data_IF_997392282625
#
_entry.id   IF_997392282625
#
_cell.length_a   1.000
_cell.length_b   1.000
_cell.length_c   1.000
_cell.angle_alpha   90.00
_cell.angle_beta   90.00
_cell.angle_gamma   90.00
#
_symmetry.space_group_name_H-M   'P 1'
#
loop_
_entity.id
_entity.type
_entity.pdbx_description
1 polymer ?
#
# COMPACT_ATOMS: atom_id res chain seq x y z
N UNK A 1 41.14 -19.13 -92.83
CA UNK A 1 42.20 -20.01 -92.68
C UNK A 1 42.82 -19.68 -91.26
N UNK A 2 41.97 -21.06 -89.90
CA UNK A 2 42.16 -21.65 -89.16
C UNK A 2 43.51 -20.74 -88.24
N UNK A 3 43.28 -20.83 -86.74
CA UNK A 3 42.81 -21.31 -85.99
C UNK A 3 42.29 -20.99 -83.63
N UNK A 4 41.65 -21.44 -83.84
CA UNK A 4 41.67 -21.12 -82.72
C UNK A 4 42.27 -22.15 -81.70
N UNK A 5 42.36 -21.30 -80.62
CA UNK A 5 43.34 -21.40 -79.35
C UNK A 5 42.44 -21.02 -78.16
N UNK A 6 41.94 -22.31 -76.92
CA UNK A 6 41.21 -21.99 -76.69
C UNK A 6 42.13 -22.18 -75.10
N UNK A 7 42.20 -21.39 -74.27
CA UNK A 7 43.03 -21.04 -72.84
C UNK A 7 42.07 -21.66 -71.83
N UNK A 8 42.02 -22.81 -71.21
CA UNK A 8 41.60 -23.45 -70.17
C UNK A 8 42.22 -22.82 -69.07
N UNK A 9 42.10 -22.01 -68.32
CA UNK A 9 42.30 -21.33 -67.21
C UNK A 9 41.38 -22.06 -65.66
N UNK A 10 41.82 -22.83 -65.66
CA UNK A 10 41.88 -23.46 -64.22
C UNK A 10 42.24 -22.78 -62.75
N UNK A 11 41.04 -21.78 -61.93
CA UNK A 11 41.42 -21.03 -61.38
C UNK A 11 40.74 -22.25 -59.80
N UNK A 12 42.38 -22.93 -59.33
CA UNK A 12 42.08 -23.54 -58.14
C UNK A 12 42.26 -22.74 -57.42
N UNK A 13 41.30 -22.23 -56.02
CA UNK A 13 40.45 -21.78 -55.25
C UNK A 13 41.07 -22.82 -54.27
N UNK A 14 42.30 -22.53 -53.82
CA UNK A 14 42.47 -23.26 -52.63
C UNK A 14 42.66 -22.52 -51.08
N UNK A 15 41.54 -22.52 -50.79
CA UNK A 15 41.09 -21.94 -49.39
C UNK A 15 41.16 -22.83 -48.12
N UNK A 16 42.50 -23.12 -47.70
CA UNK A 16 42.23 -24.07 -46.88
C UNK A 16 41.94 -23.36 -45.49
N UNK A 17 40.97 -24.26 -44.56
CA UNK A 17 40.08 -23.26 -43.81
C UNK A 17 41.28 -22.69 -42.84
N UNK A 18 41.20 -21.46 -42.35
CA UNK A 18 41.70 -21.01 -41.40
C UNK A 18 41.19 -20.68 -39.93
N UNK A 19 41.35 -22.12 -39.41
CA UNK A 19 41.18 -22.38 -37.99
C UNK A 19 41.80 -21.18 -37.34
N UNK A 20 40.78 -20.33 -36.79
CA UNK A 20 41.35 -19.39 -35.73
C UNK A 20 41.06 -20.01 -34.49
N UNK A 21 42.62 -20.72 -33.32
CA UNK A 21 42.02 -20.92 -32.54
C UNK A 21 42.30 -20.00 -31.20
N UNK A 22 40.89 -19.32 -30.40
CA UNK A 22 40.82 -17.99 -29.81
C UNK A 22 41.26 -18.89 -28.25
N UNK A 23 42.16 -18.88 -27.55
CA UNK A 23 43.02 -19.63 -26.47
C UNK A 23 41.52 -19.76 -25.21
N UNK A 24 41.08 -20.22 -24.51
CA UNK A 24 39.99 -20.21 -23.31
C UNK A 24 40.63 -18.94 -22.32
N UNK A 25 39.86 -18.05 -22.08
CA UNK A 25 39.89 -16.90 -21.31
C UNK A 25 40.45 -17.82 -20.47
N UNK A 26 41.61 -17.55 -19.46
CA UNK A 26 42.05 -18.63 -18.05
C UNK A 26 41.15 -18.36 -17.33
N UNK A 27 40.83 -18.70 -16.33
CA UNK A 27 39.84 -19.20 -15.22
C UNK A 27 39.23 -17.51 -14.83
N UNK A 28 38.53 -16.69 -15.29
CA UNK A 28 37.63 -15.83 -15.13
C UNK A 28 37.49 -16.17 -13.81
N UNK A 29 38.09 -15.09 -12.88
CA UNK A 29 38.37 -14.51 -11.22
C UNK A 29 36.74 -13.97 -11.23
N UNK A 30 35.85 -15.00 -11.10
CA UNK A 30 34.45 -13.84 -10.81
C UNK A 30 34.21 -13.43 -9.88
N UNK A 31 34.38 -11.86 -10.07
CA UNK A 31 34.39 -10.85 -9.03
C UNK A 31 33.08 -11.27 -7.89
N UNK A 32 33.80 -11.54 -6.76
CA UNK A 32 32.22 -11.72 -5.38
C UNK A 32 31.37 -10.61 -5.71
N UNK A 33 29.85 -10.95 -5.93
CA UNK A 33 28.86 -9.89 -5.44
C UNK A 33 28.86 -9.64 -4.43
N UNK A 34 29.00 -7.72 -4.54
CA UNK A 34 28.64 -7.28 -3.25
C UNK A 34 27.69 -7.03 -2.78
N UNK A 35 27.38 -7.60 -1.15
CA UNK A 35 25.47 -7.98 -1.29
C UNK A 35 25.35 -6.68 0.47
N UNK A 36 24.44 -6.50 -0.22
CA UNK A 36 24.18 -5.17 1.10
C UNK A 36 22.83 -5.66 2.05
N UNK A 37 22.29 -5.72 3.04
CA UNK A 37 21.58 -5.77 3.32
C UNK A 37 20.62 -4.60 4.04
N UNK A 38 19.14 -4.53 3.89
CA UNK A 38 18.16 -3.37 4.14
C UNK A 38 17.35 -4.03 5.15
N UNK A 39 16.87 -3.39 5.99
CA UNK A 39 16.13 -3.89 7.69
C UNK A 39 15.10 -2.73 8.04
N UNK A 40 14.45 -2.65 8.64
CA UNK A 40 13.42 -1.72 9.00
C UNK A 40 12.95 -2.64 10.40
N UNK A 41 13.31 -1.98 11.58
CA UNK A 41 12.76 -2.25 12.97
C UNK A 41 12.35 -1.66 13.13
N UNK A 42 10.89 -2.23 14.57
CA UNK A 42 10.35 -1.38 15.29
C UNK A 42 10.65 -0.52 16.33
N UNK A 43 9.86 0.50 16.58
CA UNK A 43 9.67 1.87 17.39
C UNK A 43 10.11 1.60 19.61
N UNK A 44 9.96 0.42 19.84
CA UNK A 44 9.51 -0.23 21.14
C UNK A 44 11.19 -0.02 21.75
N UNK A 45 11.40 0.56 22.28
CA UNK A 45 12.34 1.28 22.78
C UNK A 45 13.73 0.43 23.69
N UNK A 46 13.06 -0.81 23.97
CA UNK A 46 14.11 -1.60 24.74
C UNK A 46 14.38 -2.93 23.69
N UNK A 47 13.20 -3.22 22.93
CA UNK A 47 13.00 -4.81 21.72
C UNK A 47 13.73 -3.86 20.84
N UNK A 48 13.93 -3.10 20.51
CA UNK A 48 14.60 -2.34 19.21
C UNK A 48 16.15 -2.28 19.36
N UNK A 49 16.90 -2.36 20.02
CA UNK A 49 18.02 -2.52 20.23
C UNK A 49 17.99 -4.28 19.94
N UNK A 50 17.87 -5.21 20.57
CA UNK A 50 17.59 -6.15 20.34
C UNK A 50 17.50 -6.66 18.96
N UNK A 51 16.61 -6.24 18.36
CA UNK A 51 16.01 -6.82 16.87
C UNK A 51 16.90 -5.87 16.59
N UNK A 52 17.25 -4.99 16.45
CA UNK A 52 18.46 -4.17 15.29
C UNK A 52 19.91 -5.18 15.35
N UNK A 53 20.15 -5.58 16.13
CA UNK A 53 21.17 -6.36 16.94
C UNK A 53 21.48 -7.70 16.03
N UNK A 54 19.83 -8.42 16.43
CA UNK A 54 19.64 -9.89 15.93
C UNK A 54 19.53 -9.64 14.35
N UNK A 55 19.04 -8.41 13.68
CA UNK A 55 18.62 -8.94 12.20
C UNK A 55 20.37 -8.44 11.36
N UNK A 56 21.43 -7.34 12.27
CA UNK A 56 22.61 -7.08 11.92
C UNK A 56 23.16 -8.49 11.64
N UNK A 57 23.36 -9.11 13.22
CA UNK A 57 23.64 -10.65 13.11
C UNK A 57 23.47 -11.45 12.05
N UNK A 58 21.96 -11.79 11.99
CA UNK A 58 21.77 -12.83 11.02
C UNK A 58 22.20 -12.21 9.79
N UNK A 59 22.35 -11.13 8.60
CA UNK A 59 22.64 -10.83 7.41
C UNK A 59 23.82 -10.84 7.65
N UNK A 60 24.93 -10.18 8.38
CA UNK A 60 26.19 -10.58 8.50
C UNK A 60 26.45 -11.86 8.57
N UNK A 61 25.59 -12.60 9.08
CA UNK A 61 26.33 -14.72 8.87
C UNK A 61 25.92 -15.05 7.92
N UNK A 62 24.57 -14.54 7.54
CA UNK A 62 24.22 -14.94 5.86
C UNK A 62 24.75 -14.65 4.69
N UNK A 63 25.83 -13.56 4.74
CA UNK A 63 26.10 -12.84 3.43
C UNK A 63 27.44 -13.15 3.75
N UNK A 64 28.06 -13.34 5.10
CA UNK A 64 29.44 -14.18 5.22
C UNK A 64 29.92 -15.44 4.92
N UNK A 65 28.69 -15.93 5.14
CA UNK A 65 28.50 -17.50 5.03
C UNK A 65 28.59 -17.98 3.09
N UNK A 66 28.21 -17.34 2.79
CA UNK A 66 28.44 -17.13 1.27
C UNK A 66 29.55 -17.03 0.50
N UNK A 67 30.81 -18.00 -0.13
CA UNK A 67 31.81 -18.09 -0.26
C UNK A 67 31.75 -17.12 -1.94
N UNK A 68 30.64 -16.73 -2.70
CA UNK A 68 30.43 -15.88 -3.67
C UNK A 68 30.29 -14.54 -3.56
N UNK A 69 29.83 -14.55 -2.21
CA UNK A 69 29.49 -12.76 -1.78
C UNK A 69 30.33 -11.82 -0.81
N UNK A 70 30.54 -10.88 -0.91
CA UNK A 70 31.28 -10.03 -0.18
C UNK A 70 30.47 -9.05 0.82
N UNK A 71 30.40 -8.87 2.07
CA UNK A 71 29.51 -8.18 2.80
C UNK A 71 29.78 -6.50 2.51
N UNK A 72 28.80 -5.77 2.17
CA UNK A 72 29.36 -4.29 1.90
C UNK A 72 28.61 -3.95 3.63
N UNK A 73 27.54 -3.80 3.87
CA UNK A 73 26.65 -2.97 5.06
C UNK A 73 25.13 -3.68 5.21
N UNK A 74 25.34 -3.89 6.50
CA UNK A 74 23.66 -3.91 6.65
C UNK A 74 22.69 -1.89 6.93
N UNK A 75 22.04 -1.68 5.96
CA UNK A 75 21.42 -0.43 6.50
C UNK A 75 19.43 -0.88 6.99
N UNK A 76 19.91 0.09 8.06
CA UNK A 76 18.18 -0.14 8.96
C UNK A 76 17.95 1.67 9.37
N UNK A 77 16.70 1.08 9.01
CA UNK A 77 15.88 2.55 9.54
C UNK A 77 14.77 1.91 10.58
N UNK A 78 14.28 3.04 11.85
CA UNK A 78 13.53 2.76 12.75
C UNK A 78 11.96 2.74 12.09
N UNK A 79 11.55 1.98 12.42
CA UNK A 79 9.82 2.19 11.71
C UNK A 79 8.83 2.90 12.42
N UNK A 80 8.54 4.00 12.55
CA UNK A 80 7.74 4.74 13.34
C UNK A 80 6.50 4.71 13.10
N UNK A 81 5.79 3.96 14.61
CA UNK A 81 4.59 3.75 13.96
C UNK A 81 3.24 4.97 14.81
N UNK A 82 3.28 6.05 13.56
CA UNK A 82 2.45 6.95 13.73
C UNK A 82 2.47 7.62 12.74
N UNK A 83 1.83 9.11 12.74
CA UNK A 83 1.54 10.39 11.87
C UNK A 83 2.87 10.80 11.36
N UNK A 84 4.08 10.59 12.14
CA UNK A 84 5.44 11.36 11.87
C UNK A 84 6.21 11.32 10.29
N UNK A 85 6.87 11.76 9.73
CA UNK A 85 7.05 12.12 8.57
C UNK A 85 8.31 10.87 8.88
N UNK A 86 8.48 9.89 8.75
CA UNK A 86 9.46 8.92 8.70
C UNK A 86 10.63 8.83 8.00
N UNK A 87 11.48 9.42 8.81
CA UNK A 87 13.31 9.93 7.74
C UNK A 87 13.77 8.02 7.31
N UNK A 88 13.47 8.26 6.10
CA UNK A 88 14.33 6.48 5.54
C UNK A 88 16.07 6.92 5.70
N UNK A 89 16.75 7.26 6.73
CA UNK A 89 18.39 8.28 5.82
C UNK A 89 18.84 7.06 5.23
N UNK A 90 18.98 5.95 6.29
CA UNK A 90 19.44 4.30 5.69
C UNK A 90 19.17 4.04 4.43
N UNK A 91 18.17 4.03 4.33
CA UNK A 91 17.47 3.55 2.65
C UNK A 91 17.55 4.39 1.33
N UNK A 92 17.63 5.80 2.11
CA UNK A 92 18.39 7.02 1.14
C UNK A 92 20.24 6.79 0.61
N UNK A 93 20.52 6.42 1.73
CA UNK A 93 21.98 5.89 2.26
C UNK A 93 22.60 4.51 1.12
N UNK A 94 21.32 3.72 1.25
CA UNK A 94 21.57 2.82 0.56
C UNK A 94 21.25 3.06 -1.09
N UNK A 95 20.60 3.60 -1.61
CA UNK A 95 19.69 3.66 -3.16
C UNK A 95 21.10 4.52 -3.58
N UNK A 96 21.86 5.61 -2.69
CA UNK A 96 22.71 6.32 -3.03
C UNK A 96 23.93 5.79 -3.27
N UNK A 97 24.26 4.72 -2.33
CA UNK A 97 25.85 3.88 -2.87
C UNK A 97 25.31 2.45 -3.95
N UNK A 98 24.03 2.35 -4.06
CA UNK A 98 23.86 1.30 -5.19
C UNK A 98 24.11 1.94 -6.52
N UNK A 99 23.54 3.86 -6.74
CA UNK A 99 24.16 4.27 -7.63
C UNK A 99 25.20 4.45 -7.98
N UNK A 100 26.62 4.56 -7.02
CA UNK A 100 27.85 4.40 -6.74
C UNK A 100 28.25 3.45 -7.45
N UNK A 101 27.69 2.30 -7.53
CA UNK A 101 27.95 1.07 -8.13
C UNK A 101 28.66 0.13 -7.03
N UNK A 102 28.81 0.54 -5.86
CA UNK A 102 29.36 -0.26 -4.45
C UNK A 102 28.78 -1.60 -4.12
N UNK A 103 27.21 -1.57 -4.55
CA UNK A 103 26.80 -2.84 -4.04
C UNK A 103 25.86 -3.54 -5.43
N UNK A 104 26.33 -4.78 -5.69
CA UNK A 104 25.58 -5.68 -7.02
C UNK A 104 23.69 -6.43 -5.97
N UNK A 105 24.06 -6.82 -5.19
CA UNK A 105 22.74 -7.37 -4.96
C UNK A 105 22.17 -6.97 -2.99
N UNK A 106 20.89 -6.49 -2.95
CA UNK A 106 20.49 -6.37 -1.79
C UNK A 106 19.15 -7.28 -1.37
N UNK A 107 19.39 -7.58 0.38
CA UNK A 107 19.16 -8.47 0.66
C UNK A 107 17.74 -8.00 1.39
N UNK A 108 16.83 -8.11 1.73
CA UNK A 108 15.75 -7.55 2.39
C UNK A 108 14.39 -8.77 2.94
N UNK A 109 13.80 -8.46 4.43
CA UNK A 109 12.86 -9.60 4.87
C UNK A 109 11.50 -9.46 3.98
N UNK A 110 11.03 -8.89 3.75
CA UNK A 110 10.17 -8.21 2.95
C UNK A 110 9.54 -7.33 1.89
N UNK A 111 8.47 -7.32 1.26
CA UNK A 111 8.51 -5.58 0.39
C UNK A 111 7.83 -5.18 1.43
N UNK A 112 6.92 -5.75 2.35
CA UNK A 112 6.37 -4.53 3.24
C UNK A 112 7.40 -3.69 4.15
N UNK A 113 8.68 -4.58 4.19
CA UNK A 113 9.68 -3.88 4.74
C UNK A 113 10.30 -3.28 4.23
N UNK A 114 10.71 -3.07 2.87
CA UNK A 114 11.81 -2.73 1.65
C UNK A 114 11.20 -1.48 1.75
N UNK A 115 9.76 -1.37 1.59
CA UNK A 115 9.42 0.25 1.11
C UNK A 115 7.88 0.42 2.15
N UNK A 116 7.03 1.80 1.85
CA UNK A 116 6.02 2.03 2.46
C UNK A 116 4.63 1.29 2.28
N UNK A 117 4.40 1.21 0.83
CA UNK A 117 4.06 0.88 -0.09
C UNK A 117 4.41 -0.25 -1.36
N UNK A 118 3.51 -1.36 -1.36
CA UNK A 118 3.97 -1.78 -2.59
C UNK A 118 4.29 -0.92 -4.04
N UNK A 119 3.87 0.36 -4.16
CA UNK A 119 3.82 1.30 -5.66
C UNK A 119 5.36 1.72 -5.10
N UNK A 120 5.79 2.24 -4.04
CA UNK A 120 6.97 2.52 -3.69
C UNK A 120 8.50 1.46 -3.79
N UNK A 121 7.95 0.33 -3.54
CA UNK A 121 8.79 -1.08 -3.61
C UNK A 121 9.07 -1.59 -5.07
N UNK A 122 7.64 -1.21 -5.62
CA UNK A 122 8.01 -1.44 -7.42
C UNK A 122 8.65 -0.11 -8.13
N UNK A 123 9.15 1.34 -7.67
CA UNK A 123 9.53 1.84 -8.77
C UNK A 123 11.11 1.99 -8.12
N UNK A 124 11.52 1.51 -6.63
CA UNK A 124 12.92 1.39 -6.29
C UNK A 124 13.19 -0.09 -6.98
N UNK A 125 12.94 -1.03 -7.21
CA UNK A 125 13.30 -2.38 -7.46
C UNK A 125 13.53 -1.73 -9.28
N UNK A 126 12.80 -1.12 -9.82
CA UNK A 126 13.02 -0.38 -11.30
C UNK A 126 14.08 0.06 -11.03
N UNK A 127 14.45 1.08 -10.29
CA UNK A 127 15.80 1.71 -10.33
C UNK A 127 16.42 0.87 -10.37
N UNK A 128 16.56 -0.26 -9.20
CA UNK A 128 17.88 -0.86 -8.33
C UNK A 128 18.24 -1.73 -9.99
N UNK A 129 17.32 -2.89 -10.64
CA UNK A 129 17.73 -2.91 -11.86
C UNK A 129 18.22 -2.52 -13.08
N UNK A 130 17.51 -1.57 -13.50
CA UNK A 130 18.30 -0.93 -14.05
C UNK A 130 19.52 -0.16 -13.95
N UNK A 131 20.37 -0.61 -12.91
CA UNK A 131 21.35 -0.21 -12.71
C UNK A 131 22.03 -1.69 -12.32
N UNK A 132 21.44 -2.93 -12.64
CA UNK A 132 21.64 -3.98 -13.07
C UNK A 132 21.63 -4.60 -11.52
N UNK A 133 21.30 -4.26 -10.38
CA UNK A 133 21.63 -4.52 -9.19
C UNK A 133 19.77 -5.27 -8.33
N UNK A 134 20.60 -6.89 -8.36
CA UNK A 134 19.07 -8.00 -8.35
C UNK A 134 18.66 -7.19 -6.45
N UNK A 135 17.59 -7.46 -6.34
CA UNK A 135 17.10 -7.22 -4.90
C UNK A 135 16.29 -8.47 -4.38
N UNK A 136 16.74 -8.83 -3.46
CA UNK A 136 15.99 -10.68 -3.03
C UNK A 136 15.38 -10.43 -1.65
N UNK A 137 13.91 -10.32 -1.83
CA UNK A 137 12.91 -10.90 -0.53
C UNK A 137 12.54 -11.90 0.02
N UNK A 138 13.12 -12.45 0.97
CA UNK A 138 13.53 -13.28 1.65
C UNK A 138 12.20 -14.16 1.66
N UNK A 139 10.66 -13.26 2.62
CA UNK A 139 9.60 -14.03 2.77
C UNK A 139 9.41 -14.40 1.57
N UNK A 140 8.99 -13.79 0.87
CA UNK A 140 8.07 -14.14 -0.54
C UNK A 140 8.82 -14.95 -1.72
N UNK A 141 10.30 -15.52 -1.29
CA UNK A 141 11.25 -16.36 -2.24
C UNK A 141 11.53 -15.38 -3.59
N UNK A 142 11.30 -14.07 -3.42
CA UNK A 142 11.42 -13.34 -4.68
C UNK A 142 12.96 -12.80 -5.20
N UNK A 143 13.56 -12.93 -5.84
CA UNK A 143 14.88 -12.64 -6.51
C UNK A 143 14.79 -12.15 -8.09
N UNK A 144 15.25 -10.85 -7.92
CA UNK A 144 14.45 -9.78 -9.02
C UNK A 144 15.29 -9.76 -9.60
N UNK A 145 16.86 -10.01 -9.73
CA UNK A 145 17.74 -10.05 -10.62
C UNK A 145 17.57 -11.24 -11.92
N UNK A 146 16.46 -12.08 -11.64
CA UNK A 146 16.19 -13.30 -12.43
C UNK A 146 15.12 -12.99 -13.45
N UNK A 147 14.29 -11.74 -13.04
CA UNK A 147 12.97 -11.38 -13.64
C UNK A 147 12.80 -10.57 -14.28
N UNK A 148 12.15 -10.83 -15.69
CA UNK A 148 11.32 -9.59 -16.34
C UNK A 148 10.96 -8.50 -15.80
N UNK A 149 10.82 -7.43 -16.17
CA UNK A 149 10.33 -6.54 -15.92
C UNK A 149 8.67 -6.17 -15.78
N UNK A 150 8.17 -7.15 -16.58
CA UNK A 150 6.61 -7.57 -17.30
C UNK A 150 6.11 -8.27 -15.47
N UNK A 151 7.00 -9.46 -14.98
CA UNK A 151 6.85 -10.32 -14.12
C UNK A 151 7.23 -9.53 -12.66
N UNK A 152 7.70 -8.67 -12.84
CA UNK A 152 8.16 -7.88 -11.76
C UNK A 152 6.94 -7.02 -11.69
N UNK A 153 6.18 -6.49 -12.30
CA UNK A 153 4.98 -5.39 -11.84
C UNK A 153 3.81 -6.65 -12.23
N UNK A 154 3.64 -7.60 -12.49
CA UNK A 154 2.58 -8.15 -12.48
C UNK A 154 2.54 -9.00 -10.82
N UNK A 155 3.99 -9.72 -10.40
CA UNK A 155 4.38 -9.58 -9.02
C UNK A 155 3.47 -9.19 -7.94
N UNK A 156 4.23 -7.46 -8.21
CA UNK A 156 3.83 -6.31 -7.49
C UNK A 156 2.62 -5.94 -7.42
N UNK A 157 1.92 -5.91 -8.39
CA UNK A 157 0.36 -5.71 -8.70
C UNK A 157 -0.90 -6.98 -7.87
N UNK A 158 -0.22 -8.33 -8.27
CA UNK A 158 -0.66 -9.46 -7.26
C UNK A 158 -0.49 -9.01 -5.01
N UNK A 159 0.83 -8.63 -5.30
CA UNK A 159 0.98 -8.17 -3.76
C UNK A 159 0.16 -6.68 -3.63
N UNK A 160 -0.33 -6.02 -4.44
CA UNK A 160 -0.67 -4.77 -3.90
C UNK A 160 -2.15 -4.80 -3.96
N UNK A 161 -2.78 -5.64 -4.52
CA UNK A 161 -4.66 -6.38 -4.83
C UNK A 161 -4.64 -6.84 -2.70
N UNK A 162 -3.83 -8.09 -2.32
CA UNK A 162 -3.54 -8.28 -1.68
C UNK A 162 -3.44 -8.20 -0.36
N UNK A 163 -2.62 -6.78 -0.17
CA UNK A 163 -2.74 -5.69 0.86
C UNK A 163 -3.98 -4.65 1.05
N UNK A 164 -4.73 -4.57 -0.16
CA UNK A 164 -5.68 -3.89 -0.38
C UNK A 164 -7.24 -4.83 -0.13
N UNK A 165 -7.35 -6.03 -0.50
CA UNK A 165 -8.17 -7.10 0.12
C UNK A 165 -8.00 -7.35 1.93
N UNK A 166 -6.84 -7.40 2.52
CA UNK A 166 -6.58 -7.41 3.74
C UNK A 166 -6.83 -6.36 4.67
N UNK A 167 -6.98 -5.19 3.94
CA UNK A 167 -6.93 -3.96 4.47
C UNK A 167 -8.79 -4.36 4.67
N UNK A 168 -9.63 -3.97 3.40
CA UNK A 168 -10.97 -4.19 3.29
C UNK A 168 -11.56 -5.17 4.71
N UNK A 169 -10.65 -6.55 4.76
CA UNK A 169 -11.03 -7.03 5.39
C UNK A 169 -11.00 -7.20 7.14
N UNK A 170 -9.76 -6.41 7.37
CA UNK A 170 -9.92 -6.28 8.88
C UNK A 170 -10.50 -5.23 9.31
N UNK A 171 -11.06 -4.20 8.04
CA UNK A 171 -11.90 -2.76 8.51
C UNK A 171 -13.57 -3.46 8.74
N UNK A 172 -14.01 -4.38 7.87
CA UNK A 172 -15.07 -5.09 8.03
C UNK A 172 -15.24 -6.01 9.46
N UNK A 173 -14.26 -6.51 9.78
CA UNK A 173 -13.80 -7.39 11.12
C UNK A 173 -13.82 -6.43 11.84
N UNK A 174 -13.15 -5.58 12.34
CA UNK A 174 -13.26 -4.51 13.22
C UNK A 174 -14.41 -3.51 13.61
N UNK A 175 -15.46 -3.21 12.45
CA UNK A 175 -16.43 -2.74 12.70
C UNK A 175 -17.58 -3.91 13.01
N UNK A 176 -17.59 -4.81 12.43
CA UNK A 176 -18.14 -6.31 13.14
C UNK A 176 -18.17 -6.24 14.61
N UNK A 177 -17.12 -6.22 14.98
CA UNK A 177 -16.41 -6.43 16.35
C UNK A 177 -17.01 -5.22 17.29
N UNK A 178 -17.02 -4.57 16.67
CA UNK A 178 -17.52 -2.92 17.52
C UNK A 178 -19.20 -3.06 17.47
N UNK A 179 -19.49 -3.57 16.46
CA UNK A 179 -21.34 -3.62 16.28
C UNK A 179 -21.46 -4.85 17.37
N UNK A 180 -20.63 -5.53 17.39
CA UNK A 180 -21.19 -7.03 18.76
C UNK A 180 -20.71 -6.69 20.13
N UNK A 181 -19.97 -6.03 20.63
CA UNK A 181 -19.68 -5.22 21.67
C UNK A 181 -20.77 -3.83 21.87
N UNK A 182 -21.62 -3.43 20.97
CA UNK A 182 -21.91 -2.17 21.14
C UNK A 182 -21.21 -1.17 21.62
N UNK A 183 -20.07 -0.94 21.22
CA UNK A 183 -19.21 0.21 21.07
C UNK A 183 -19.24 0.91 19.84
N UNK A 184 -20.03 0.41 18.53
CA UNK A 184 -20.06 0.79 17.54
C UNK A 184 -20.76 2.51 17.54
N UNK A 185 -20.31 3.39 17.30
CA UNK A 185 -21.20 4.59 17.38
C UNK A 185 -21.27 5.41 15.70
N UNK A 186 -22.26 5.66 15.18
CA UNK A 186 -22.46 6.37 13.99
C UNK A 186 -21.64 7.48 14.15
N UNK A 187 -21.03 7.98 12.74
CA UNK A 187 -20.29 8.93 12.60
C UNK A 187 -21.25 10.48 12.61
N UNK A 188 -22.19 10.51 11.89
CA UNK A 188 -23.28 11.18 11.69
C UNK A 188 -24.26 10.82 12.78
N UNK A 189 -24.98 11.66 13.67
CA UNK A 189 -25.93 11.75 14.77
C UNK A 189 -27.09 11.99 13.75
N UNK A 190 -28.50 11.91 14.43
CA UNK A 190 -29.78 12.07 13.94
C UNK A 190 -29.84 13.62 14.18
N UNK A 191 -30.50 13.96 13.53
CA UNK A 191 -30.86 15.47 14.27
C UNK A 191 -32.11 15.74 15.73
N UNK A 192 -31.50 16.29 16.23
CA UNK A 192 -32.06 16.23 17.75
C UNK A 192 -31.18 15.38 18.87
N UNK A 193 -29.86 14.95 18.37
CA UNK A 193 -28.82 14.32 19.07
C UNK A 193 -27.37 14.84 19.06
N UNK A 194 -26.48 15.43 19.96
CA UNK A 194 -25.17 15.82 20.14
C UNK A 194 -24.28 14.73 20.84
N UNK A 195 -22.89 15.21 20.74
CA UNK A 195 -22.23 14.40 21.44
C UNK A 195 -21.41 15.59 22.34
N UNK A 196 -21.24 15.14 23.59
CA UNK A 196 -20.66 16.21 24.87
C UNK A 196 -19.01 15.77 24.55
N UNK A 197 -18.31 16.72 25.36
CA UNK A 197 -16.92 16.28 25.60
C UNK A 197 -16.06 15.20 25.54
N UNK A 198 -16.84 14.25 26.37
CA UNK A 198 -16.48 13.25 26.38
C UNK A 198 -16.85 12.10 25.06
N UNK A 199 -17.74 12.70 23.92
CA UNK A 199 -18.04 11.63 22.88
C UNK A 199 -19.11 11.03 23.27
N UNK A 200 -20.18 10.69 24.18
CA UNK A 200 -21.07 9.94 24.66
C UNK A 200 -22.47 11.15 23.94
N UNK A 201 -23.53 10.12 23.58
CA UNK A 201 -24.51 10.66 22.93
C UNK A 201 -25.47 11.43 23.84
N UNK A 202 -26.23 12.81 23.80
CA UNK A 202 -27.29 13.28 23.94
C UNK A 202 -27.56 13.68 23.39
N UNK A 203 -28.64 14.20 24.45
CA UNK A 203 -30.06 14.83 23.38
C UNK A 203 -30.31 16.25 23.65
N UNK A 204 -29.99 16.87 22.40
CA UNK A 204 -30.10 18.51 21.85
C UNK A 204 -31.56 18.80 22.61
N UNK A 205 -31.85 19.30 23.53
CA UNK A 205 -33.17 19.23 24.14
C UNK A 205 -33.96 20.55 23.08
N UNK A 206 -33.08 21.59 22.39
CA UNK A 206 -33.95 22.25 21.70
C UNK A 206 -34.26 21.93 20.24
N UNK A 207 -33.46 21.19 19.49
CA UNK A 207 -33.60 20.64 18.42
C UNK A 207 -34.18 19.36 18.46
N UNK A 208 -34.25 18.29 19.36
CA UNK A 208 -35.24 17.26 19.87
C UNK A 208 -37.30 17.66 19.92
N UNK A 209 -37.11 19.03 20.34
CA UNK A 209 -38.42 19.83 20.43
C UNK A 209 -38.99 19.94 19.04
N UNK A 210 -38.30 20.25 18.21
CA UNK A 210 -38.31 20.37 16.77
C UNK A 210 -38.84 19.36 16.37
N UNK A 211 -38.04 17.94 16.61
CA UNK A 211 -38.43 16.46 15.91
C UNK A 211 -39.61 16.12 16.61
N UNK A 212 -39.49 15.93 17.64
CA UNK A 212 -41.19 15.78 18.78
C UNK A 212 -42.42 16.62 17.48
N UNK A 213 -42.37 17.57 17.85
CA UNK A 213 -43.50 18.57 16.89
C UNK A 213 -43.57 17.88 15.59
N UNK A 214 -42.44 17.92 14.62
CA UNK A 214 -42.60 17.40 13.60
C UNK A 214 -43.14 15.78 13.23
N UNK A 215 -42.99 14.95 14.45
CA UNK A 215 -44.25 13.62 14.70
C UNK A 215 -45.62 14.04 15.24
N UNK A 216 -45.08 14.91 15.69
CA UNK A 216 -46.76 15.36 16.26
C UNK A 216 -48.08 15.69 15.01
N UNK A 217 -47.12 16.67 14.35
CA UNK A 217 -47.63 17.43 13.26
C UNK A 217 -47.96 16.25 11.94
N UNK A 218 -47.40 15.16 11.91
CA UNK A 218 -47.80 14.18 10.75
C UNK A 218 -48.77 13.05 11.31
N UNK A 219 -48.39 13.19 12.73
CA UNK A 219 -49.67 12.25 13.46
C UNK A 219 -50.91 12.90 13.69
N UNK A 220 -50.90 14.32 13.45
CA UNK A 220 -52.45 14.60 13.56
C UNK A 220 -52.97 15.15 12.12
N UNK A 221 -52.23 14.27 10.85
CA UNK A 221 -52.67 14.71 9.43
C UNK A 221 -52.30 15.31 8.58
N UNK A 222 -51.16 16.14 9.25
CA UNK A 222 -50.37 16.72 8.29
C UNK A 222 -49.75 16.31 7.51
N UNK A 223 -49.76 16.86 5.74
CA UNK A 223 -48.35 16.18 5.10
C UNK A 223 -47.24 16.60 5.89
N UNK A 224 -46.09 16.12 4.84
CA UNK A 224 -45.01 16.77 4.62
C UNK A 224 -44.59 18.15 4.15
N UNK A 225 -45.16 18.36 3.25
CA UNK A 225 -45.30 19.81 2.66
C UNK A 225 -45.82 20.96 3.59
N UNK A 226 -46.80 20.56 4.29
CA UNK A 226 -47.35 21.31 5.20
C UNK A 226 -46.53 21.56 6.17
N UNK A 227 -45.84 20.67 6.90
CA UNK A 227 -45.00 20.85 7.60
C UNK A 227 -43.39 21.66 7.70
N UNK A 228 -42.86 21.29 6.39
CA UNK A 228 -41.60 21.76 5.99
C UNK A 228 -42.00 23.43 5.32
N UNK A 229 -43.22 23.39 5.08
CA UNK A 229 -43.21 25.24 5.46
C UNK A 229 -43.80 25.93 6.23
N UNK A 230 -44.26 25.39 7.14
CA UNK A 230 -44.23 25.62 8.39
C UNK A 230 -42.48 26.07 9.53
N UNK A 231 -42.07 24.93 9.46
CA UNK A 231 -40.77 24.65 9.83
C UNK A 231 -39.83 25.95 8.90
N UNK A 232 -39.82 26.00 8.02
CA UNK A 232 -39.29 27.18 7.17
C UNK A 232 -39.81 28.88 7.42
N UNK A 233 -41.23 28.90 7.83
CA UNK A 233 -41.46 30.33 8.59
C UNK A 233 -40.91 30.64 9.31
N UNK A 234 -40.47 29.85 10.28
CA UNK A 234 -40.15 29.98 11.93
C UNK A 234 -38.75 30.43 11.59
N UNK A 235 -37.70 30.46 10.74
CA UNK A 235 -36.48 30.99 10.50
C UNK A 235 -35.25 31.08 11.65
N UNK A 236 -36.02 30.64 12.97
CA UNK A 236 -35.10 30.63 13.78
C UNK A 236 -34.55 29.63 13.92
N UNK A 237 -34.80 28.99 13.45
CA UNK A 237 -34.23 26.73 13.20
C UNK A 237 -33.37 26.18 12.94
N UNK A 238 -32.44 26.39 13.05
CA UNK A 238 -31.53 25.74 12.49
C UNK A 238 -31.51 24.25 11.79
N UNK A 239 -31.58 23.64 10.29
CA UNK A 239 -31.51 22.63 9.66
C UNK A 239 -30.77 21.51 10.04
N UNK A 240 -31.03 20.55 9.54
CA UNK A 240 -30.17 18.87 9.95
C UNK A 240 -28.81 19.28 9.50
N UNK A 241 -29.18 20.28 8.44
CA UNK A 241 -27.64 20.59 8.09
C UNK A 241 -27.38 21.79 7.66
N UNK A 242 -26.35 22.38 8.33
CA UNK A 242 -26.19 24.03 8.50
C UNK A 242 -26.15 24.73 7.29
N UNK A 243 -26.82 24.21 6.33
CA UNK A 243 -26.54 24.95 4.74
C UNK A 243 -28.20 24.81 4.20
N UNK A 244 -28.84 23.86 4.51
CA UNK A 244 -29.89 23.68 4.17
C UNK A 244 -31.58 24.16 4.66
N UNK A 245 -32.45 24.81 3.92
CA UNK A 245 -33.61 25.35 4.62
C UNK A 245 -34.48 24.25 4.64
N UNK A 246 -35.28 23.66 5.63
CA UNK A 246 -36.45 22.86 5.92
C UNK A 246 -37.39 22.52 4.59
N UNK A 247 -36.79 20.96 3.93
CA UNK A 247 -37.07 20.69 2.87
C UNK A 247 -38.50 19.42 2.92
N UNK A 248 -39.23 19.26 1.94
CA UNK A 248 -40.03 17.96 2.16
C UNK A 248 -39.21 16.88 2.28
N UNK A 249 -37.99 16.65 1.80
CA UNK A 249 -37.17 15.50 1.96
C UNK A 249 -36.20 15.47 3.49
N UNK A 250 -36.11 16.18 3.94
CA UNK A 250 -35.37 16.72 5.38
C UNK A 250 -36.47 16.26 6.12
N UNK A 251 -37.77 16.79 6.27
CA UNK A 251 -38.54 16.42 7.54
C UNK A 251 -39.22 14.39 6.92
N UNK A 252 -39.49 14.04 5.60
CA UNK A 252 -39.34 12.77 5.34
C UNK A 252 -38.17 11.77 5.77
N UNK A 253 -37.13 12.31 5.83
CA UNK A 253 -36.04 11.72 6.27
C UNK A 253 -36.14 11.72 7.96
N UNK A 254 -36.35 12.71 8.71
CA UNK A 254 -36.96 12.73 9.73
C UNK A 254 -38.00 11.19 10.42
N UNK A 255 -38.78 11.48 9.83
CA UNK A 255 -39.95 10.60 9.73
C UNK A 255 -39.57 9.05 9.60
N UNK A 256 -38.91 8.82 8.79
CA UNK A 256 -38.16 7.30 8.32
C UNK A 256 -37.18 7.01 8.94
N UNK A 257 -36.75 7.96 9.66
CA UNK A 257 -35.32 7.63 10.57
C UNK A 257 -35.34 6.52 11.65
N UNK A 258 -35.07 5.27 11.88
CA UNK A 258 -35.22 4.22 12.92
C UNK A 258 -34.39 4.55 14.22
N UNK A 259 -33.77 5.74 14.33
CA UNK A 259 -33.05 6.12 15.32
C UNK A 259 -33.99 6.20 15.94
N UNK A 260 -34.79 7.13 15.74
CA UNK A 260 -35.84 7.54 16.88
C UNK A 260 -36.55 6.97 17.87
N UNK A 261 -36.41 5.71 17.45
CA UNK A 261 -37.16 4.37 18.25
C UNK A 261 -36.19 4.02 18.95
N UNK A 262 -34.80 4.19 19.02
CA UNK A 262 -34.02 4.10 20.01
C UNK A 262 -33.08 2.84 19.86
N UNK A 263 -33.28 2.64 18.26
CA UNK A 263 -32.61 1.07 17.47
C UNK A 263 -31.65 1.84 16.35
N UNK A 264 -30.60 1.20 16.48
CA UNK A 264 -29.83 1.84 15.19
C UNK A 264 -29.36 0.70 14.10
N UNK A 265 -30.32 0.55 13.19
CA UNK A 265 -29.90 -0.79 11.93
C UNK A 265 -28.65 -0.73 11.03
N UNK A 266 -27.82 -1.50 10.94
CA UNK A 266 -26.54 -1.52 10.14
C UNK A 266 -26.88 -2.53 9.07
N UNK A 267 -25.77 -2.20 8.31
CA UNK A 267 -26.01 -3.09 7.06
C UNK A 267 -26.96 -3.28 6.54
N UNK A 268 -27.64 -2.21 6.34
CA UNK A 268 -28.54 -2.22 5.27
C UNK A 268 -28.72 -2.64 3.58
N UNK A 269 -27.31 -2.26 3.39
CA UNK A 269 -27.40 -2.98 1.89
C UNK A 269 -25.66 -3.42 1.96
N UNK A 270 -25.30 -4.69 1.10
CA UNK A 270 -24.40 -4.74 0.72
C UNK A 270 -24.09 -4.81 -0.81
N UNK A 271 -22.49 -5.01 -1.32
CA UNK A 271 -22.59 -5.42 -2.88
C UNK A 271 -22.30 -6.75 -2.84
N UNK A 272 -23.50 -7.43 -3.54
CA UNK A 272 -22.60 -8.61 -4.29
C UNK A 272 -21.73 -8.65 -5.10
N UNK A 273 -20.84 -9.25 -4.98
CA UNK A 273 -19.55 -9.22 -6.00
C UNK A 273 -20.20 -10.11 -7.20
#
# INVERSE_FOLDING_TARGET
>A
MNGQTAISGSLALNSTPHVIMIPASGPVRTRKLRVAAYARVSSNSEDQLHSFAAQNAYYTELITGNPEWEFVDVYADEGITGTSVEKRDDFQRLLKDCRRGRIDKVLTKSTARFARNTSESLIAVRELRDLGIGVCFEEQGIDTAQMSGELLTAIFSMIAQKESEAISENIRWSIRNRMENGTFTATSLPFGYTRDETGEIKVDLQRAGYVKEIFEAFLSGRNTKEIAEEMKRRQEIETPLQSYQWTVHAIARILKNEKYTGNSLWQKSFMTQ
#
